data_IF_421774333120
#
_entry.id   IF_421774333120
#
_cell.length_a   1.000
_cell.length_b   1.000
_cell.length_c   1.000
_cell.angle_alpha   90.00
_cell.angle_beta   90.00
_cell.angle_gamma   90.00
#
_symmetry.space_group_name_H-M   'P 1'
#
loop_
_entity.id
_entity.type
_entity.pdbx_description
1 polymer ?
#
# COMPACT_ATOMS: atom_id res chain seq x y z
N UNK A 1 -4.97 18.37 61.89
CA UNK A 1 -6.28 18.39 60.69
C UNK A 1 -5.49 19.17 59.44
N UNK A 2 -4.90 17.87 59.13
CA UNK A 2 -4.36 17.99 56.88
C UNK A 2 -4.28 16.54 56.43
N UNK A 3 -5.22 16.82 56.01
CA UNK A 3 -5.71 15.48 55.14
C UNK A 3 -5.24 16.38 53.30
N UNK A 4 -3.87 15.17 53.01
CA UNK A 4 -3.55 15.29 51.56
C UNK A 4 -4.08 14.71 50.55
N UNK A 5 -4.86 14.98 49.57
CA UNK A 5 -5.12 14.26 48.49
C UNK A 5 -4.48 13.15 48.03
N UNK A 6 -4.65 12.12 47.74
CA UNK A 6 -3.82 11.02 46.79
C UNK A 6 -4.21 11.02 45.58
N UNK A 7 -3.74 12.04 44.68
CA UNK A 7 -4.07 11.78 43.19
C UNK A 7 -3.34 10.21 42.71
N UNK A 8 -4.50 9.52 42.59
CA UNK A 8 -3.91 8.31 41.74
C UNK A 8 -4.12 8.33 40.47
N UNK A 9 -2.98 8.83 40.01
CA UNK A 9 -2.52 8.80 38.32
C UNK A 9 -2.93 7.13 37.68
N UNK A 10 -4.13 6.82 37.28
CA UNK A 10 -4.04 5.72 36.44
C UNK A 10 -3.58 5.85 35.16
N UNK A 11 -2.00 5.44 35.24
CA UNK A 11 -1.55 4.96 33.74
C UNK A 11 -2.50 4.22 33.09
N UNK A 12 -3.00 4.23 32.36
CA UNK A 12 -3.48 3.95 31.13
C UNK A 12 -2.65 2.93 30.77
N UNK A 13 -2.24 1.98 30.55
CA UNK A 13 -1.33 1.03 29.21
C UNK A 13 -1.98 0.74 28.38
N UNK A 14 -2.25 1.53 27.50
CA UNK A 14 -2.94 0.99 26.11
C UNK A 14 -2.18 -0.19 25.02
N UNK A 15 -2.53 -1.29 25.67
CA UNK A 15 -2.23 -2.55 25.10
C UNK A 15 -2.65 -1.85 23.63
N UNK A 16 -1.46 -2.16 22.36
CA UNK A 16 -1.61 -2.21 21.18
C UNK A 16 -2.48 -3.22 20.81
N UNK A 17 -3.62 -3.22 20.85
CA UNK A 17 -3.92 -4.58 19.90
C UNK A 17 -3.66 -4.79 18.57
N UNK A 18 -2.67 -5.53 18.08
CA UNK A 18 -2.36 -6.24 16.93
C UNK A 18 -3.58 -6.03 16.12
N UNK A 19 -3.95 -4.90 15.25
CA UNK A 19 -5.13 -5.22 14.31
C UNK A 19 -5.17 -6.63 13.48
N UNK A 20 -5.83 -7.16 13.13
CA UNK A 20 -5.97 -8.06 11.83
C UNK A 20 -5.49 -7.31 10.91
N UNK A 21 -4.76 -8.05 9.97
CA UNK A 21 -4.38 -7.85 8.62
C UNK A 21 -6.11 -7.89 7.57
N UNK A 22 -6.21 -6.65 6.99
CA UNK A 22 -7.34 -6.78 6.42
C UNK A 22 -7.67 -7.91 5.43
N UNK A 23 -9.13 -8.41 5.53
CA UNK A 23 -9.22 -9.72 4.50
C UNK A 23 -10.36 -9.16 3.67
N UNK A 24 -10.70 -10.08 2.54
CA UNK A 24 -11.64 -9.54 1.45
C UNK A 24 -12.91 -8.98 1.66
N UNK A 25 -13.89 -7.94 1.85
CA UNK A 25 -14.85 -7.62 2.19
C UNK A 25 -14.85 -6.16 3.24
N UNK A 26 -12.86 -6.40 4.12
CA UNK A 26 -12.89 -4.56 4.66
C UNK A 26 -13.08 -4.31 3.66
N UNK A 27 -13.03 -2.81 4.99
CA UNK A 27 -12.83 -1.43 4.49
C UNK A 27 -11.34 -0.86 4.42
N UNK A 28 -11.37 -0.17 3.81
CA UNK A 28 -9.35 0.46 3.49
C UNK A 28 -9.70 1.45 4.70
N UNK A 29 -8.45 1.21 5.43
CA UNK A 29 -8.46 1.86 7.01
C UNK A 29 -7.69 3.07 6.80
N UNK A 30 -7.27 3.82 7.80
CA UNK A 30 -5.73 4.31 7.97
C UNK A 30 -6.22 5.78 6.46
N UNK A 31 -7.34 6.32 6.42
CA UNK A 31 -7.53 7.09 5.22
C UNK A 31 -6.77 8.63 5.45
N UNK A 32 -7.12 8.94 6.29
CA UNK A 32 -6.72 10.22 6.96
C UNK A 32 -5.61 10.43 7.45
N UNK A 33 -4.70 9.27 7.70
CA UNK A 33 -2.98 9.69 7.89
C UNK A 33 -2.51 10.41 6.92
N UNK A 34 -1.85 10.92 7.50
CA UNK A 34 -1.28 12.42 6.27
C UNK A 34 0.63 11.47 6.08
N UNK A 35 0.29 11.50 4.72
CA UNK A 35 1.83 10.97 4.49
C UNK A 35 2.21 12.20 3.31
N UNK A 36 3.78 12.39 3.24
CA UNK A 36 4.39 12.45 2.46
C UNK A 36 4.46 12.06 1.23
N UNK A 37 4.49 13.05 -0.66
CA UNK A 37 4.78 12.32 -1.19
C UNK A 37 5.54 13.12 -2.09
N UNK A 38 6.60 12.15 -2.72
CA UNK A 38 7.65 12.36 -3.30
C UNK A 38 7.53 13.66 -4.65
N UNK A 39 6.36 14.72 -4.70
CA UNK A 39 6.13 15.67 -4.95
C UNK A 39 6.42 16.57 -3.86
N UNK A 40 6.63 16.32 -2.52
CA UNK A 40 6.72 17.17 -1.38
C UNK A 40 5.48 17.85 -0.78
N UNK A 41 3.82 16.98 -1.76
CA UNK A 41 2.95 17.15 -1.05
C UNK A 41 2.77 16.35 0.06
N UNK A 42 1.55 16.83 1.13
CA UNK A 42 0.96 15.55 2.07
C UNK A 42 -0.36 15.86 1.90
N UNK A 43 -0.77 14.38 1.24
CA UNK A 43 -1.67 14.04 1.28
C UNK A 43 -1.98 12.73 2.03
N UNK A 44 -3.46 11.95 2.14
CA UNK A 44 -4.19 11.32 2.44
C UNK A 44 -4.96 10.21 1.58
N UNK A 45 -4.97 8.68 1.90
CA UNK A 45 -5.47 7.94 0.80
C UNK A 45 -7.10 8.37 0.40
N UNK A 46 -7.38 9.31 1.43
CA UNK A 46 -8.92 9.45 1.18
C UNK A 46 -9.15 10.68 0.58
N UNK A 47 -8.05 11.15 -0.28
CA UNK A 47 -8.07 12.22 -0.91
C UNK A 47 -7.72 11.86 -2.11
N UNK A 48 -6.94 10.63 -2.59
CA UNK A 48 -6.47 9.74 -3.62
C UNK A 48 -7.48 8.80 -4.32
N UNK A 49 -8.51 8.51 -3.32
CA UNK A 49 -9.64 7.64 -3.86
C UNK A 49 -9.87 7.74 -5.35
N UNK A 50 -10.19 6.92 -6.10
CA UNK A 50 -10.73 6.58 -7.49
C UNK A 50 -12.61 6.57 -7.27
N UNK A 51 -12.97 6.99 -8.46
CA UNK A 51 -14.22 7.25 -8.36
C UNK A 51 -14.76 5.27 -8.42
N UNK A 52 -14.11 4.80 -9.11
CA UNK A 52 -14.14 3.30 -9.55
C UNK A 52 -13.31 2.23 -8.33
N UNK A 53 -12.38 2.61 -7.74
CA UNK A 53 -12.31 2.20 -6.94
C UNK A 53 -10.23 2.61 -6.64
N UNK A 54 -10.00 1.79 -5.42
CA UNK A 54 -8.39 2.77 -5.39
C UNK A 54 -7.69 1.03 -5.30
N UNK A 55 -6.34 1.55 -5.83
CA UNK A 55 -5.06 0.14 -5.79
C UNK A 55 -4.39 0.97 -4.63
N UNK A 56 -3.55 0.44 -3.75
CA UNK A 56 -2.96 0.99 -2.84
C UNK A 56 -1.67 -0.42 -2.57
N UNK A 57 -0.29 -0.12 -3.54
CA UNK A 57 0.44 -0.82 -3.46
C UNK A 57 1.78 -0.55 -2.35
N UNK A 58 2.15 -0.97 -1.26
CA UNK A 58 3.21 -1.35 -0.89
C UNK A 58 4.56 -1.71 -1.34
N UNK A 59 5.23 -0.81 -1.63
CA UNK A 59 6.65 -0.69 -2.70
C UNK A 59 7.71 -0.60 -2.12
N UNK A 60 9.14 -0.37 -2.95
CA UNK A 60 10.02 0.16 -2.00
C UNK A 60 11.00 0.39 -3.76
N UNK A 61 12.21 0.98 -3.20
CA UNK A 61 13.32 1.71 -4.19
C UNK A 61 14.56 0.29 -4.46
N UNK A 62 14.33 -0.71 -3.31
CA UNK A 62 15.84 -1.03 -4.05
C UNK A 62 15.44 -2.88 -3.62
N UNK A 63 14.31 -3.20 -3.74
CA UNK A 63 14.26 -4.87 -3.41
C UNK A 63 14.32 -5.28 -4.71
N UNK A 64 15.21 -6.31 -5.05
CA UNK A 64 14.85 -7.17 -6.61
C UNK A 64 13.68 -7.36 -7.04
N UNK A 65 12.56 -7.92 -6.22
CA UNK A 65 11.43 -8.44 -6.72
C UNK A 65 10.46 -6.88 -6.90
N UNK A 66 10.38 -5.65 -6.16
CA UNK A 66 9.87 -4.58 -7.00
C UNK A 66 10.90 -4.44 -8.09
N UNK A 67 11.74 -4.15 -8.15
CA UNK A 67 12.42 -3.79 -9.61
C UNK A 67 12.28 -4.75 -10.75
N UNK A 68 12.18 -5.85 -10.67
CA UNK A 68 11.58 -6.53 -11.76
C UNK A 68 10.20 -6.58 -12.08
N UNK A 69 9.42 -6.35 -11.16
CA UNK A 69 7.57 -5.86 -11.43
C UNK A 69 7.46 -4.00 -11.82
N UNK A 70 8.42 -3.20 -11.37
CA UNK A 70 8.37 -2.12 -11.08
C UNK A 70 7.66 -0.97 -12.67
N UNK A 71 8.30 -1.64 -13.73
CA UNK A 71 7.90 -1.35 -14.90
C UNK A 71 6.44 -1.78 -15.24
N UNK A 72 5.78 -3.08 -14.71
CA UNK A 72 4.41 -3.49 -15.04
C UNK A 72 3.73 -3.05 -13.88
N UNK A 73 3.99 -2.92 -12.90
CA UNK A 73 3.50 -1.55 -11.91
C UNK A 73 3.08 -0.34 -12.44
N UNK A 74 4.03 0.64 -12.81
CA UNK A 74 3.68 1.52 -13.32
C UNK A 74 3.21 1.10 -14.56
N UNK A 75 3.02 0.97 -15.28
CA UNK A 75 2.13 0.93 -16.80
C UNK A 75 0.63 0.34 -16.36
N UNK A 76 0.22 -0.23 -15.38
CA UNK A 76 -0.90 -0.40 -14.54
C UNK A 76 -1.64 0.65 -14.20
N UNK A 77 -0.43 0.83 -13.09
CA UNK A 77 -0.58 2.35 -12.35
C UNK A 77 -1.14 3.40 -13.24
N UNK A 78 -0.35 3.71 -14.04
CA UNK A 78 -0.66 4.90 -15.65
C UNK A 78 -1.37 4.69 -16.10
N UNK A 79 -2.05 3.08 -16.78
CA UNK A 79 -3.37 3.07 -17.64
C UNK A 79 -4.57 2.83 -16.86
N UNK A 80 -4.92 2.98 -15.73
CA UNK A 80 -6.11 2.26 -14.40
C UNK A 80 -6.28 3.62 -13.86
N UNK A 81 -5.61 4.28 -13.72
CA UNK A 81 -5.78 5.73 -13.25
C UNK A 81 -6.56 6.46 -14.13
N UNK A 82 -6.50 6.32 -15.23
CA UNK A 82 -7.09 7.08 -16.27
C UNK A 82 -8.10 6.43 -16.36
N UNK A 83 -8.71 5.32 -16.18
CA UNK A 83 -9.89 4.60 -16.37
C UNK A 83 -10.62 5.05 -14.92
N UNK A 84 -9.79 5.61 -13.96
CA UNK A 84 -11.08 5.93 -12.58
C UNK A 84 -10.85 5.32 -11.51
N UNK A 85 -9.72 4.66 -11.43
CA UNK A 85 -9.42 3.73 -10.02
C UNK A 85 -8.00 4.61 -9.46
N UNK A 86 -8.21 4.79 -8.21
CA UNK A 86 -7.03 5.81 -7.61
C UNK A 86 -5.42 5.29 -7.39
N UNK A 87 -4.77 5.66 -7.70
CA UNK A 87 -3.79 4.44 -7.60
C UNK A 87 -2.39 5.20 -6.68
N UNK A 88 -2.03 4.48 -5.63
CA UNK A 88 -1.05 4.79 -4.53
C UNK A 88 -0.26 3.89 -4.12
N UNK A 89 1.27 4.07 -4.30
CA UNK A 89 2.41 3.52 -4.77
C UNK A 89 2.65 4.02 -2.63
N UNK A 90 3.31 3.20 -1.57
CA UNK A 90 3.45 3.31 -0.33
C UNK A 90 4.67 2.75 0.03
N UNK A 91 5.37 3.58 0.48
CA UNK A 91 7.18 2.98 1.15
C UNK A 91 6.72 3.00 2.50
N UNK A 92 6.89 1.91 3.02
CA UNK A 92 7.01 1.90 4.50
C UNK A 92 8.25 1.22 5.09
N UNK A 93 9.41 1.06 4.45
CA UNK A 93 10.74 0.70 5.06
C UNK A 93 11.47 1.74 5.60
N UNK A 94 12.14 1.70 6.36
CA UNK A 94 13.19 2.02 7.58
C UNK A 94 14.34 2.54 6.30
N UNK A 95 14.73 3.91 6.25
CA UNK A 95 15.97 3.76 4.87
C UNK A 95 16.60 3.46 5.49
N UNK A 96 16.93 3.32 7.17
CA UNK A 96 18.65 3.52 7.31
C UNK A 96 18.71 2.10 7.45
N UNK A 97 17.89 1.08 7.40
CA UNK A 97 18.04 -0.31 7.53
C UNK A 97 18.58 -0.59 5.87
N UNK A 98 18.10 -0.11 4.91
CA UNK A 98 17.94 -0.65 3.55
C UNK A 98 18.51 0.65 2.14
N UNK A 99 18.47 1.71 2.37
CA UNK A 99 19.33 2.69 1.53
C UNK A 99 17.92 3.06 0.97
N UNK A 100 16.32 2.66 1.02
CA UNK A 100 15.23 3.16 0.75
C UNK A 100 14.92 4.51 1.06
N UNK A 101 15.73 5.30 0.59
CA UNK A 101 15.68 6.89 0.89
C UNK A 101 14.37 7.60 -0.25
N UNK A 102 13.72 8.79 0.58
CA UNK A 102 13.16 9.75 0.03
C UNK A 102 13.10 10.03 -1.30
N UNK A 103 15.31 10.02 -1.80
CA UNK A 103 15.47 10.82 -3.06
C UNK A 103 15.59 9.17 -4.02
N UNK A 104 15.91 8.04 -3.43
CA UNK A 104 16.06 7.20 -4.11
C UNK A 104 14.29 6.83 -4.83
N UNK A 105 13.47 7.06 -3.78
CA UNK A 105 11.99 7.17 -4.45
C UNK A 105 11.50 8.58 -5.60
N UNK A 106 11.84 9.46 -5.24
CA UNK A 106 12.13 10.51 -6.39
C UNK A 106 13.15 9.87 -7.85
N UNK A 107 13.73 9.66 -7.58
CA UNK A 107 14.78 9.35 -8.56
C UNK A 107 13.88 7.88 -9.52
N UNK A 108 13.57 6.90 -8.43
CA UNK A 108 12.61 6.09 -9.22
C UNK A 108 11.26 6.61 -9.83
N UNK A 109 10.71 7.35 -9.41
CA UNK A 109 9.42 7.94 -10.10
C UNK A 109 9.63 8.32 -11.10
N UNK A 110 10.67 9.62 -11.18
CA UNK A 110 11.39 10.03 -12.34
C UNK A 110 11.25 9.20 -13.70
N UNK A 111 12.23 8.50 -13.27
CA UNK A 111 12.81 7.32 -14.59
C UNK A 111 11.81 6.39 -14.85
N UNK A 112 10.97 5.74 -14.05
CA UNK A 112 10.00 4.95 -14.74
C UNK A 112 8.48 5.53 -14.95
N UNK A 113 8.67 7.07 -14.72
CA UNK A 113 7.45 7.88 -15.34
C UNK A 113 6.06 7.88 -14.68
N UNK A 114 5.98 7.49 -13.09
CA UNK A 114 4.99 7.37 -12.30
C UNK A 114 3.95 8.99 -12.75
N UNK A 115 2.74 8.17 -13.00
CA UNK A 115 1.49 9.34 -13.19
C UNK A 115 1.10 9.65 -12.19
N UNK A 116 1.07 8.80 -10.48
CA UNK A 116 0.17 9.10 -9.21
C UNK A 116 1.01 8.84 -8.20
N UNK A 117 0.75 8.69 -6.82
CA UNK A 117 1.44 9.54 -5.84
C UNK A 117 2.27 7.99 -5.58
N UNK A 118 3.25 8.42 -5.26
CA UNK A 118 3.93 7.93 -4.52
C UNK A 118 4.39 8.18 -3.26
N UNK A 119 3.89 7.84 -1.79
CA UNK A 119 4.39 7.86 -0.58
C UNK A 119 5.13 7.36 0.25
N UNK A 120 5.58 8.02 1.41
CA UNK A 120 6.03 7.52 2.75
C UNK A 120 5.40 7.63 3.68
N UNK A 121 5.09 6.56 3.96
CA UNK A 121 4.57 5.71 5.23
C UNK A 121 6.05 5.78 6.40
N UNK A 122 5.99 6.75 7.25
CA UNK A 122 7.11 7.16 8.13
C UNK A 122 7.22 6.49 9.46
N UNK A 123 6.42 6.04 9.80
CA UNK A 123 5.65 5.02 11.23
C UNK A 123 5.58 3.69 10.90
N UNK A 124 5.57 3.20 9.42
CA UNK A 124 5.27 1.92 9.16
C UNK A 124 3.84 1.37 9.67
N UNK A 125 2.96 2.08 10.42
CA UNK A 125 2.14 2.21 11.03
C UNK A 125 0.70 2.07 9.88
N UNK A 126 0.87 2.80 8.97
CA UNK A 126 0.11 2.38 7.49
C UNK A 126 -0.59 0.94 7.12
N UNK A 127 1.12 0.84 6.99
CA UNK A 127 1.41 -1.07 5.91
C UNK A 127 1.42 -2.00 7.52
N UNK A 128 1.23 -1.69 8.54
CA UNK A 128 0.48 -2.41 9.68
C UNK A 128 -1.11 -2.89 9.67
N UNK A 129 -1.69 -1.58 9.65
CA UNK A 129 -2.82 -1.22 9.34
C UNK A 129 -3.70 -2.39 8.24
N UNK A 130 -3.01 -2.10 7.10
CA UNK A 130 -2.75 -3.30 5.87
C UNK A 130 -2.72 -4.62 6.53
N UNK A 131 -1.76 -4.84 6.78
CA UNK A 131 -1.25 -6.20 6.98
C UNK A 131 -0.33 -6.79 5.91
N UNK A 132 -0.08 -5.49 5.39
CA UNK A 132 1.30 -5.70 4.37
C UNK A 132 2.26 -6.03 4.95
N UNK A 133 2.90 -6.66 4.66
CA UNK A 133 4.62 -7.52 4.79
C UNK A 133 5.36 -7.60 3.98
N UNK A 134 5.40 -7.67 2.67
CA UNK A 134 6.24 -7.88 1.66
C UNK A 134 6.65 -6.30 1.02
N UNK A 135 7.12 -6.51 -0.20
CA UNK A 135 7.28 -5.41 -0.75
C UNK A 135 7.60 -5.87 -2.56
N UNK A 136 6.83 -6.09 -3.31
CA UNK A 136 5.10 -5.35 -3.63
C UNK A 136 4.44 -6.44 -2.95
N UNK A 137 3.48 -5.49 -2.16
CA UNK A 137 2.64 -6.13 -2.09
C UNK A 137 0.90 -5.36 -2.05
N UNK A 138 -0.24 -5.78 -2.86
CA UNK A 138 -0.91 -5.09 -3.31
C UNK A 138 -2.45 -5.47 -2.50
N UNK A 139 -3.04 -4.18 -2.45
CA UNK A 139 -4.48 -4.21 -1.97
C UNK A 139 -5.22 -3.05 -3.03
N UNK A 140 -6.43 -3.36 -4.03
CA UNK A 140 -7.37 -3.23 -4.41
C UNK A 140 -8.64 -3.29 -4.14
N UNK A 141 -9.48 -2.03 -3.81
CA UNK A 141 -10.55 -2.06 -3.12
C UNK A 141 -11.86 -1.43 -4.11
N UNK A 142 -13.02 -1.68 -4.17
CA UNK A 142 -13.56 -1.56 -5.03
C UNK A 142 -14.13 0.06 -4.51
N UNK A 143 -15.41 0.53 -5.83
CA UNK A 143 -16.04 1.93 -5.32
C UNK A 143 -17.04 2.64 -4.22
N UNK A 144 -17.01 0.99 -3.15
CA UNK A 144 -17.68 1.31 -2.15
C UNK A 144 -16.52 0.93 -1.10
N UNK A 145 -15.34 1.10 -1.20
CA UNK A 145 -14.00 0.85 -0.68
C UNK A 145 -13.96 -0.34 0.17
N UNK A 146 -14.49 -1.36 -0.39
CA UNK A 146 -14.40 -2.96 0.06
C UNK A 146 -13.14 -3.53 -0.26
N UNK A 147 -12.31 -4.40 0.28
CA UNK A 147 -11.05 -4.75 -0.57
C UNK A 147 -11.61 -6.51 -1.27
N UNK A 148 -11.31 -6.20 -2.16
CA UNK A 148 -11.62 -7.02 -3.67
C UNK A 148 -10.54 -7.80 -4.22
N UNK A 149 -8.88 -7.49 -3.68
CA UNK A 149 -7.88 -7.89 -4.18
C UNK A 149 -6.93 -7.99 -3.05
N UNK A 150 -6.59 -8.92 -2.39
CA UNK A 150 -4.73 -8.72 -2.19
C UNK A 150 -4.01 -9.96 -2.43
N UNK A 151 -2.47 -9.32 -2.28
CA UNK A 151 -1.67 -10.40 -2.99
C UNK A 151 -0.51 -9.65 -3.81
N UNK A 152 0.02 -10.93 -4.65
CA UNK A 152 1.00 -10.51 -5.40
C UNK A 152 0.94 -9.61 -6.74
N UNK A 153 1.83 -9.24 -7.55
CA UNK A 153 1.09 -8.52 -8.59
C UNK A 153 1.02 -9.26 -9.56
N UNK A 154 1.52 -10.72 -9.75
CA UNK A 154 1.00 -11.76 -11.15
C UNK A 154 1.78 -12.98 -10.22
N UNK A 155 1.87 -13.79 -11.09
CA UNK A 155 2.71 -15.10 -11.16
C UNK A 155 3.80 -15.05 -10.94
N UNK A 156 4.66 -15.80 -10.46
CA UNK A 156 6.44 -16.33 -10.32
C UNK A 156 7.45 -15.20 -10.30
N UNK A 157 8.05 -14.97 -10.93
CA UNK A 157 9.19 -13.74 -11.20
C UNK A 157 9.61 -13.16 -11.89
N UNK A 158 7.90 -12.39 -12.96
CA UNK A 158 8.00 -11.49 -14.30
C UNK A 158 8.22 -12.60 -15.13
N UNK A 159 8.32 -13.76 -15.37
CA UNK A 159 8.78 -14.37 -16.73
C UNK A 159 7.99 -14.26 -18.00
N UNK A 160 8.69 -13.96 -19.18
CA UNK A 160 7.44 -14.14 -20.33
C UNK A 160 6.55 -15.59 -20.54
N UNK A 161 5.26 -14.73 -20.43
CA UNK A 161 3.89 -15.83 -20.29
C UNK A 161 3.44 -16.07 -19.34
N UNK A 162 4.05 -15.41 -18.11
CA UNK A 162 3.44 -15.53 -16.62
C UNK A 162 2.26 -14.98 -16.12
N UNK A 163 1.35 -14.87 -15.92
CA UNK A 163 -0.03 -14.29 -15.79
C UNK A 163 0.16 -13.13 -14.71
N UNK A 164 -0.53 -12.11 -15.37
CA UNK A 164 -0.37 -11.04 -14.17
C UNK A 164 -2.18 -11.00 -13.38
N UNK A 165 -2.03 -11.19 -12.52
CA UNK A 165 -3.18 -11.36 -11.97
C UNK A 165 -4.07 -9.87 -11.14
N UNK A 166 -3.08 -9.30 -11.14
CA UNK A 166 -3.49 -7.34 -10.03
C UNK A 166 -4.56 -6.76 -11.60
N UNK A 167 -3.79 -7.32 -13.35
CA UNK A 167 -4.49 -6.30 -14.15
C UNK A 167 -5.48 -7.25 -14.01
N UNK A 168 -4.98 -8.53 -13.97
CA UNK A 168 -7.21 -9.75 -14.12
C UNK A 168 -7.92 -9.09 -13.35
N UNK A 169 -7.45 -8.72 -12.02
CA UNK A 169 -8.23 -8.38 -11.03
C UNK A 169 -9.47 -6.99 -11.30
N UNK A 170 -8.14 -6.02 -12.04
CA UNK A 170 -8.52 -4.33 -12.36
C UNK A 170 -9.76 -4.89 -13.75
N UNK A 171 -8.80 -5.40 -14.42
CA UNK A 171 -10.43 -5.52 -15.63
C UNK A 171 -11.51 -6.11 -15.14
N UNK A 172 -11.49 -7.22 -13.88
CA UNK A 172 -12.64 -7.59 -13.68
C UNK A 172 -13.48 -6.61 -12.72
N UNK A 173 -12.70 -6.31 -11.92
CA UNK A 173 -13.64 -4.82 -11.51
C UNK A 173 -14.29 -3.82 -11.90
N UNK A 174 -13.44 -3.27 -12.99
CA UNK A 174 -14.11 -2.32 -14.56
C UNK A 174 -15.40 -3.27 -14.86
N UNK A 175 -15.21 -4.13 -15.46
CA UNK A 175 -16.02 -4.69 -15.80
C UNK A 175 -17.65 -5.27 -14.85
N UNK A 176 -17.09 -5.14 -13.94
CA UNK A 176 -18.16 -5.67 -12.77
C UNK A 176 -18.41 -6.89 -12.86
N UNK A 177 -17.13 -7.77 -13.07
CA UNK A 177 -17.15 -9.00 -13.22
C UNK A 177 -16.30 -9.42 -11.90
N UNK A 178 -16.73 -10.94 -11.59
CA UNK A 178 -16.45 -11.76 -10.08
C UNK A 178 -14.68 -12.10 -10.72
N UNK A 179 -13.75 -11.37 -9.83
CA UNK A 179 -12.21 -11.61 -9.20
C UNK A 179 -12.38 -13.03 -9.13
N UNK A 180 -11.92 -14.04 -10.16
CA UNK A 180 -11.23 -14.95 -10.06
C UNK A 180 -10.54 -15.73 -9.05
N UNK A 181 -9.08 -14.95 -8.49
CA UNK A 181 -8.24 -15.17 -7.58
C UNK A 181 -8.27 -13.92 -6.68
N UNK A 182 -9.08 -13.47 -5.88
CA UNK A 182 -9.34 -12.32 -5.04
C UNK A 182 -8.13 -12.31 -3.98
N UNK A 183 -7.56 -13.26 -3.90
CA UNK A 183 -6.33 -13.50 -2.76
C UNK A 183 -5.11 -14.37 -3.39
N UNK A 184 -4.15 -14.13 -3.38
CA UNK A 184 -2.98 -14.41 -4.07
C UNK A 184 -1.62 -14.10 -3.26
N UNK A 185 -0.42 -15.06 -3.48
CA UNK A 185 0.60 -15.20 -2.04
C UNK A 185 1.16 -14.49 -2.82
N UNK A 186 1.73 -13.41 -1.72
CA UNK A 186 3.18 -12.21 -2.12
C UNK A 186 4.47 -12.87 -1.74
N UNK A 187 4.85 -12.56 -2.77
CA UNK A 187 6.70 -12.97 -2.67
C UNK A 187 7.06 -11.53 -2.95
N UNK A 188 8.28 -11.59 -1.95
CA UNK A 188 9.07 -10.30 -1.79
C UNK A 188 9.78 -10.47 -0.97
N UNK A 189 10.74 -9.46 -0.94
CA UNK A 189 11.24 -9.01 0.50
C UNK A 189 10.67 -8.75 1.29
N UNK A 190 10.77 -8.93 3.15
CA UNK A 190 10.21 -8.49 3.68
C UNK A 190 10.12 -6.97 4.04
N UNK A 191 9.14 -6.40 4.50
CA UNK A 191 9.27 -4.53 5.18
C UNK A 191 10.03 -4.35 6.07
N UNK A 192 10.77 -3.43 5.82
CA UNK A 192 12.04 -2.81 7.03
C UNK A 192 10.67 -2.18 7.87
N UNK A 193 10.22 -2.43 8.72
CA UNK A 193 9.63 -1.85 9.75
C UNK A 193 10.36 -0.89 10.63
N UNK A 194 9.84 -0.21 10.64
CA UNK A 194 10.17 1.25 12.06
C UNK A 194 10.00 0.39 13.72
#
# INVERSE_FOLDING_TARGET
MIKHPITTILLTVGLAANAPALEIGDEIVDTHVKMQSIDDATLTLSELKGPKGTLVIFTCSTCPFVLNWQKTMVEIGNTYSKKGIGVIFINSNDPDQNGDTFESMKTMAREEGYQFPYLVDSTSDVARSFGATKTPDVFLFDANDKLVYKGAVGEGGHTVGEKIWLKDALDALLNGEKIENPVTKTVGCGIKFR
#
